data_IF_757166509914
#
_entry.id   IF_757166509914
#
_cell.length_a   1.000
_cell.length_b   1.000
_cell.length_c   1.000
_cell.angle_alpha   90.00
_cell.angle_beta   90.00
_cell.angle_gamma   90.00
#
_symmetry.space_group_name_H-M   'P 1'
#
loop_
_entity.id
_entity.type
_entity.pdbx_description
1 polymer ?
#
# COMPACT_ATOMS: atom_id res chain seq x y z
N UNK A 1 14.98 1.78 -12.21
CA UNK A 1 14.46 1.69 -11.32
C UNK A 1 14.24 0.57 -10.50
N UNK A 2 14.68 -0.46 -11.61
CA UNK A 2 14.47 -1.59 -11.11
C UNK A 2 15.40 -2.11 -10.22
N UNK A 3 15.84 -2.82 -9.07
CA UNK A 3 16.40 -3.25 -7.60
C UNK A 3 16.08 -2.00 -6.47
N UNK A 4 15.14 -0.75 -7.15
CA UNK A 4 15.36 0.72 -6.59
C UNK A 4 14.21 0.30 -5.10
N UNK A 5 13.90 1.20 -4.28
CA UNK A 5 13.09 1.29 -3.31
C UNK A 5 12.04 2.43 -3.56
N UNK A 6 10.74 2.03 -3.81
CA UNK A 6 9.50 3.58 -4.18
C UNK A 6 8.85 3.26 -3.46
N UNK A 7 8.48 4.47 -2.59
CA UNK A 7 7.15 5.28 -1.27
C UNK A 7 6.43 5.70 -2.20
N UNK A 8 4.90 5.12 -1.83
CA UNK A 8 3.44 5.80 -2.68
C UNK A 8 3.34 6.38 -0.90
N UNK A 9 3.57 7.86 -0.81
CA UNK A 9 2.89 8.38 0.11
C UNK A 9 1.51 8.78 0.38
N UNK A 10 0.86 8.42 1.21
CA UNK A 10 -0.67 8.30 1.52
C UNK A 10 -1.24 10.22 1.80
N UNK A 11 -0.15 10.87 2.18
CA UNK A 11 0.12 12.16 2.66
C UNK A 11 -0.37 12.20 4.28
N UNK A 12 -1.15 11.70 4.85
CA UNK A 12 -1.39 11.15 6.17
C UNK A 12 -0.15 11.36 6.98
N UNK A 13 -0.76 12.27 8.03
CA UNK A 13 -0.08 12.64 8.85
C UNK A 13 0.18 11.62 10.25
N UNK A 14 -1.09 11.34 10.25
CA UNK A 14 -1.85 10.64 12.01
C UNK A 14 -2.48 9.37 11.22
N UNK A 15 -2.48 8.45 11.01
CA UNK A 15 -3.05 7.14 11.03
C UNK A 15 -4.45 6.99 11.58
N UNK A 16 -4.22 7.08 12.97
CA UNK A 16 -5.59 7.00 14.01
C UNK A 16 -6.77 8.27 13.70
N UNK A 17 -6.57 8.81 12.75
CA UNK A 17 -7.76 9.51 12.15
C UNK A 17 -8.70 8.84 10.79
N UNK A 18 -7.95 7.92 10.51
CA UNK A 18 -8.77 6.93 9.63
C UNK A 18 -9.21 5.58 10.31
N UNK A 19 -10.11 4.96 10.19
CA UNK A 19 -10.35 3.81 10.31
C UNK A 19 -10.25 2.59 9.63
N UNK A 20 -9.68 3.09 8.53
CA UNK A 20 -9.31 2.08 7.75
C UNK A 20 -8.40 2.74 6.75
N UNK A 21 -7.20 2.26 6.54
CA UNK A 21 -5.92 2.56 5.19
C UNK A 21 -6.20 1.38 4.37
N UNK A 22 -6.62 1.65 3.07
CA UNK A 22 -6.23 0.09 2.27
C UNK A 22 -6.07 0.68 1.41
N UNK A 23 -4.23 -0.51 0.72
CA UNK A 23 -3.90 -0.49 -0.49
C UNK A 23 -4.31 -1.29 -1.16
N UNK A 24 -4.52 -1.54 -2.69
CA UNK A 24 -5.05 -2.56 -3.89
C UNK A 24 -3.89 -2.21 -4.72
N UNK A 25 -3.41 -3.63 -5.60
CA UNK A 25 -2.91 -3.32 -6.66
C UNK A 25 -3.65 -4.26 -8.06
N UNK A 26 -4.12 -3.35 -9.02
CA UNK A 26 -5.52 -3.76 -9.44
C UNK A 26 -6.83 -4.25 -8.88
N UNK A 27 -7.11 -5.28 -8.63
CA UNK A 27 -8.60 -5.85 -8.12
C UNK A 27 -7.66 -6.31 -6.74
N UNK A 28 -6.50 -6.71 -6.75
CA UNK A 28 -5.97 -7.42 -5.40
C UNK A 28 -5.49 -6.68 -3.84
N UNK A 29 -6.29 -6.78 -2.79
CA UNK A 29 -5.60 -6.12 -1.58
C UNK A 29 -4.28 -6.25 -1.63
N UNK A 30 -3.23 -5.96 -1.07
CA UNK A 30 -1.67 -6.13 -0.75
C UNK A 30 -1.49 -5.51 0.84
N UNK A 31 -2.34 -4.57 1.59
CA UNK A 31 -1.82 -4.04 2.39
C UNK A 31 -3.32 -3.46 2.96
N UNK A 32 -3.31 -3.25 4.88
CA UNK A 32 -4.35 -2.72 5.20
C UNK A 32 -3.75 -2.43 7.09
N UNK A 33 -4.18 -1.28 7.26
CA UNK A 33 -4.41 -0.40 8.56
C UNK A 33 -5.40 -0.57 8.82
N UNK A 34 -6.27 -1.10 10.16
CA UNK A 34 -7.17 -0.99 10.48
C UNK A 34 -7.16 -0.86 12.02
N UNK A 35 -8.06 0.46 11.93
CA UNK A 35 -7.65 1.17 13.42
C UNK A 35 -9.06 0.54 14.44
N UNK A 36 -10.15 -0.04 13.69
CA UNK A 36 -11.08 -0.57 14.85
C UNK A 36 -10.30 -1.87 14.91
N UNK A 37 -9.85 -2.30 14.69
CA UNK A 37 -9.04 -3.97 14.96
C UNK A 37 -7.82 -3.86 15.58
N UNK A 38 -7.79 -2.43 15.15
CA UNK A 38 -5.87 -2.28 15.95
C UNK A 38 -5.06 -3.10 15.29
N UNK A 39 -5.21 -3.62 13.63
CA UNK A 39 -4.46 -4.77 13.24
C UNK A 39 -3.62 -3.55 11.75
N UNK A 40 -2.74 -4.41 11.28
CA UNK A 40 -1.93 -4.01 10.41
C UNK A 40 -1.86 -5.14 9.51
N UNK A 41 -1.94 -5.68 8.07
CA UNK A 41 -1.95 -7.33 7.36
C UNK A 41 -0.69 -6.27 6.12
N UNK A 42 -0.34 -7.12 5.84
CA UNK A 42 0.12 -7.39 4.52
C UNK A 42 -0.16 -8.92 4.13
N UNK A 43 -0.76 -8.85 2.35
CA UNK A 43 -1.56 -9.76 2.20
C UNK A 43 -0.43 -10.26 1.00
N UNK A 44 -0.48 -11.56 1.05
CA UNK A 44 0.38 -12.47 -0.19
C UNK A 44 -0.63 -12.24 -1.33
N UNK A 45 -0.18 -11.62 -2.59
CA UNK A 45 -1.23 -11.62 -4.36
C UNK A 45 -1.02 -13.47 -5.19
N UNK A 46 -2.21 -13.21 -5.09
CA UNK A 46 -2.35 -15.01 -5.50
C UNK A 46 -1.12 -15.53 -6.56
N UNK A 47 -0.79 -14.23 -7.55
CA UNK A 47 0.58 -14.79 -8.31
C UNK A 47 2.13 -15.08 -8.09
N UNK A 48 2.39 -13.73 -6.77
CA UNK A 48 3.81 -14.05 -6.06
C UNK A 48 3.82 -13.63 -5.04
N UNK A 49 4.35 -14.93 -4.13
CA UNK A 49 4.60 -14.93 -2.56
C UNK A 49 5.76 -14.11 -1.83
N UNK A 50 6.36 -13.83 -3.47
CA UNK A 50 7.94 -12.84 -3.42
C UNK A 50 7.59 -11.43 -2.99
N UNK A 51 6.44 -10.72 -3.58
CA UNK A 51 5.97 -9.13 -3.78
C UNK A 51 5.69 -8.74 -2.32
N UNK A 52 5.10 -9.65 -1.49
CA UNK A 52 4.98 -9.86 -0.03
C UNK A 52 6.17 -9.42 0.28
N UNK A 53 7.17 -9.96 0.74
CA UNK A 53 8.16 -9.80 1.35
C UNK A 53 8.98 -8.80 1.20
N UNK A 54 8.45 -7.66 -0.07
CA UNK A 54 9.04 -6.53 -0.42
C UNK A 54 8.08 -5.29 -0.03
N UNK A 55 7.11 -5.38 0.66
CA UNK A 55 6.16 -4.59 0.37
C UNK A 55 6.60 -3.94 2.40
N UNK A 56 6.09 -2.67 2.39
CA UNK A 56 6.29 -2.83 3.65
C UNK A 56 5.65 -1.48 3.68
N UNK A 57 4.99 -1.34 5.05
CA UNK A 57 3.49 -0.45 5.15
C UNK A 57 3.75 0.20 6.83
N UNK A 58 4.20 1.48 6.39
CA UNK A 58 5.06 2.21 7.74
C UNK A 58 3.21 2.68 8.43
N UNK A 59 3.72 2.74 9.77
CA UNK A 59 2.81 1.92 10.58
C UNK A 59 1.68 3.62 11.29
N UNK A 60 3.20 5.08 11.14
CA UNK A 60 2.80 6.03 11.33
C UNK A 60 1.54 6.88 10.23
N UNK A 61 1.85 6.66 9.39
CA UNK A 61 1.17 7.39 8.01
C UNK A 61 0.92 6.77 7.08
N UNK A 62 1.03 5.32 7.37
CA UNK A 62 -0.05 4.23 6.00
C UNK A 62 0.85 4.14 5.00
N UNK A 63 1.73 4.94 4.59
CA UNK A 63 2.30 4.80 3.25
C UNK A 63 3.12 3.35 3.23
N UNK A 64 3.13 2.79 2.07
CA UNK A 64 3.28 1.90 1.43
C UNK A 64 5.02 2.17 0.49
N UNK A 65 5.68 1.11 1.05
CA UNK A 65 6.89 0.79 0.12
C UNK A 65 7.29 -0.28 -0.17
N UNK A 66 7.64 -0.45 -1.57
CA UNK A 66 7.58 -1.43 -2.71
C UNK A 66 9.84 -1.31 -2.69
N UNK A 67 9.94 -1.97 -2.30
CA UNK A 67 11.34 -2.52 -1.76
C UNK A 67 11.91 -3.40 -2.89
N UNK A 68 13.01 -3.08 -3.34
CA UNK A 68 13.94 -4.02 -4.83
C UNK A 68 12.52 -4.42 -5.55
N UNK A 69 12.31 -3.46 -6.23
CA UNK A 69 11.48 -3.16 -7.32
C UNK A 69 11.73 -4.36 -8.27
N UNK A 70 10.94 -4.20 -9.11
CA UNK A 70 10.81 -5.41 -10.33
C UNK A 70 9.58 -4.39 -11.17
N UNK A 71 10.12 -4.93 -13.00
CA UNK A 71 9.06 -4.79 -14.07
C UNK A 71 7.73 -5.27 -13.51
N UNK A 72 7.72 -6.34 -13.19
CA UNK A 72 6.57 -6.91 -12.51
C UNK A 72 5.55 -5.89 -11.54
N UNK A 73 6.35 -5.17 -10.83
CA UNK A 73 5.58 -4.03 -9.94
C UNK A 73 4.60 -3.25 -10.51
N UNK A 74 5.14 -2.92 -12.01
CA UNK A 74 5.11 -1.84 -12.55
C UNK A 74 3.25 -1.91 -12.64
N UNK A 75 2.23 -0.86 -12.31
CA UNK A 75 1.08 -0.62 -12.31
C UNK A 75 0.41 0.10 -11.60
N UNK A 76 -1.12 0.02 -11.46
CA UNK A 76 -1.87 0.81 -10.88
C UNK A 76 -2.23 0.92 -9.45
N UNK A 77 -1.20 1.58 -8.02
CA UNK A 77 -1.84 1.20 -6.82
C UNK A 77 -2.81 2.01 -6.79
N UNK A 78 -3.97 1.53 -5.91
CA UNK A 78 -5.03 2.54 -5.15
C UNK A 78 -5.45 2.47 -3.60
N UNK A 79 -5.34 3.78 -2.90
CA UNK A 79 -5.17 4.17 -1.64
C UNK A 79 -6.64 4.42 -1.46
N UNK A 80 -7.76 3.79 -0.04
CA UNK A 80 -8.63 4.32 0.18
C UNK A 80 -8.24 4.57 1.44
N UNK A 81 -8.82 5.31 1.68
CA UNK A 81 -8.57 6.22 3.15
C UNK A 81 -10.06 6.37 3.65
N UNK A 82 -10.49 5.62 4.83
CA UNK A 82 -11.66 5.49 5.17
C UNK A 82 -11.71 6.28 6.85
N UNK A 83 -12.66 7.47 6.81
CA UNK A 83 -12.98 8.15 8.34
C UNK A 83 -14.59 8.16 8.16
N UNK A 84 -14.80 9.54 8.60
CA UNK A 84 -16.35 9.93 8.24
C UNK A 84 -16.62 10.04 6.84
N UNK A 85 -15.69 10.41 5.95
CA UNK A 85 -15.61 10.49 4.68
C UNK A 85 -15.04 9.15 4.19
N UNK A 86 -14.99 8.99 2.64
CA UNK A 86 -14.44 7.92 2.04
C UNK A 86 -13.01 8.70 1.01
N UNK A 87 -12.29 8.82 1.47
CA UNK A 87 -11.11 9.54 -0.02
C UNK A 87 -10.25 8.13 -0.74
N UNK A 88 -10.24 8.60 -1.90
CA UNK A 88 -9.72 7.59 -2.92
C UNK A 88 -7.94 8.48 -3.82
N UNK A 89 -7.15 7.88 -3.78
CA UNK A 89 -6.22 8.10 -4.48
C UNK A 89 -5.42 7.10 -5.38
N UNK A 90 -4.73 7.46 -6.48
CA UNK A 90 -4.35 6.10 -7.17
C UNK A 90 -2.77 7.00 -7.25
N UNK A 91 -1.97 5.60 -7.73
CA UNK A 91 -0.72 5.74 -7.82
C UNK A 91 0.01 4.96 -9.29
N UNK A 92 0.14 5.49 -10.23
CA UNK A 92 1.03 4.78 -11.61
C UNK A 92 2.32 4.52 -11.54
N UNK A 93 2.79 3.35 -11.23
CA UNK A 93 4.39 3.11 -10.60
C UNK A 93 4.52 2.63 -12.28
N UNK A 94 5.91 2.81 -12.63
CA UNK A 94 5.96 2.21 -13.77
C UNK A 94 8.03 2.40 -13.28
N UNK A 95 8.36 0.43 -13.61
CA UNK A 95 9.76 0.23 -13.31
C UNK A 95 10.11 -0.16 -14.71
N UNK A 96 11.54 0.46 -14.77
CA UNK A 96 12.10 0.00 -15.76
C UNK A 96 13.75 0.05 -15.60
#
# INVERSE_FOLDING_TARGET
>A
MEGESVTLHTGVTEVQKYHLIHWMFGDSQIAEINNLTRSSSIYDTDNDKTVKNRLKLDQLTGSLTITNTRTTDSGLYQLILTSEETKYKSFSVTVS
#
